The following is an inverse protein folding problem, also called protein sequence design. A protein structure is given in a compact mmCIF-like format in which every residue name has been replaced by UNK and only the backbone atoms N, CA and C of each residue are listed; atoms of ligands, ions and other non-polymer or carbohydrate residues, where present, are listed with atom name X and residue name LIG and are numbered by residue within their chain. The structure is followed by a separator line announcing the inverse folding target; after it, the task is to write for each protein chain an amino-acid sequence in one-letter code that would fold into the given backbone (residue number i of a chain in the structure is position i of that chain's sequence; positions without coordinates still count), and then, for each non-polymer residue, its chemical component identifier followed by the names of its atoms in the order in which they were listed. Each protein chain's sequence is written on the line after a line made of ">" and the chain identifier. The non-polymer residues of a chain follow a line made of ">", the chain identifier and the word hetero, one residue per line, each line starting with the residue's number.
data_IF_433222026719
#
_entry.id   IF_433222026719
#
_cell.length_a   1.000
_cell.length_b   1.000
_cell.length_c   1.000
_cell.angle_alpha   90.00
_cell.angle_beta   90.00
_cell.angle_gamma   90.00
#
_symmetry.space_group_name_H-M   'P 1'
#
loop_
_entity.id
_entity.type
_entity.pdbx_description
1 polymer ?
#
# COMPACT_ATOMS: atom_id res chain seq x y z
N UNK A 1 -43.28 -47.95 -5.95
CA UNK A 1 -41.48 -48.38 -6.52
C UNK A 1 -41.85 -46.58 -7.15
N UNK A 2 -42.36 -45.53 -6.37
CA UNK A 2 -42.14 -44.13 -6.70
C UNK A 2 -41.19 -43.43 -6.04
N UNK A 3 -41.06 -44.16 -4.84
CA UNK A 3 -39.95 -43.67 -3.92
C UNK A 3 -38.82 -43.26 -4.14
N UNK A 4 -37.96 -44.14 -4.80
CA UNK A 4 -36.41 -44.27 -5.77
C UNK A 4 -36.40 -43.19 -6.89
N UNK A 5 -37.64 -42.99 -7.67
CA UNK A 5 -37.30 -41.82 -8.69
C UNK A 5 -37.27 -40.64 -8.37
N UNK A 6 -37.64 -40.11 -6.87
CA UNK A 6 -37.13 -38.92 -6.83
C UNK A 6 -36.50 -38.44 -6.04
N UNK A 7 -35.16 -39.95 -5.19
CA UNK A 7 -34.37 -39.51 -4.79
C UNK A 7 -32.76 -39.35 -5.87
N UNK A 8 -32.94 -39.80 -7.13
CA UNK A 8 -32.05 -39.81 -7.96
C UNK A 8 -31.71 -38.82 -8.48
N UNK A 9 -32.57 -38.03 -9.16
CA UNK A 9 -32.98 -36.60 -9.49
C UNK A 9 -32.99 -35.48 -8.28
N UNK A 10 -33.07 -35.97 -6.63
CA UNK A 10 -33.33 -35.06 -5.80
C UNK A 10 -31.68 -35.11 -5.19
N UNK A 11 -30.74 -36.16 -4.97
CA UNK A 11 -29.24 -36.39 -4.80
C UNK A 11 -28.45 -35.96 -5.82
N UNK A 12 -28.73 -35.57 -6.97
CA UNK A 12 -28.05 -34.59 -8.02
C UNK A 12 -28.08 -33.78 -8.10
N UNK A 13 -29.42 -32.86 -8.14
CA UNK A 13 -29.80 -31.59 -8.03
C UNK A 13 -29.54 -31.25 -6.72
N UNK A 14 -28.98 -31.75 -5.79
CA UNK A 14 -28.44 -31.75 -4.14
C UNK A 14 -27.32 -31.61 -4.02
N UNK A 15 -26.38 -31.97 -5.04
CA UNK A 15 -24.84 -31.76 -4.89
C UNK A 15 -24.81 -30.18 -5.11
N UNK A 16 -25.65 -29.31 -6.50
CA UNK A 16 -25.60 -28.59 -6.44
C UNK A 16 -26.12 -27.37 -5.56
N UNK A 17 -27.19 -27.79 -5.21
CA UNK A 17 -27.96 -27.14 -4.11
C UNK A 17 -27.51 -27.20 -2.45
N UNK A 18 -26.72 -28.08 -2.17
CA UNK A 18 -25.98 -28.05 -0.67
C UNK A 18 -24.71 -27.36 -0.84
N UNK A 19 -23.85 -27.30 -2.25
CA UNK A 19 -22.92 -26.45 -1.89
C UNK A 19 -22.49 -25.32 -2.39
N UNK A 20 -23.65 -24.45 -3.00
CA UNK A 20 -23.11 -22.89 -3.08
C UNK A 20 -22.63 -22.75 -4.73
N UNK A 21 -22.80 -23.78 -5.69
CA UNK A 21 -21.90 -23.98 -6.94
C UNK A 21 -23.02 -23.74 -8.07
N UNK A 22 -23.10 -23.23 -8.66
CA UNK A 22 -24.22 -22.63 -9.89
C UNK A 22 -23.75 -23.85 -11.09
N UNK A 23 -24.39 -24.66 -11.06
CA UNK A 23 -24.28 -25.49 -12.49
C UNK A 23 -24.90 -25.10 -13.49
N UNK A 24 -24.03 -25.54 -14.64
CA UNK A 24 -24.73 -24.86 -15.64
C UNK A 24 -25.19 -26.29 -16.15
N UNK A 25 -26.37 -26.49 -16.77
CA UNK A 25 -26.85 -28.21 -17.54
C UNK A 25 -27.17 -27.77 -18.85
N UNK A 26 -26.61 -28.18 -20.06
CA UNK A 26 -27.14 -28.18 -21.56
C UNK A 26 -27.47 -29.52 -22.27
N UNK A 27 -28.38 -29.87 -23.41
CA UNK A 27 -28.60 -30.69 -23.99
C UNK A 27 -27.45 -31.36 -24.95
N UNK A 28 -27.83 -32.57 -25.42
CA UNK A 28 -26.82 -33.10 -26.89
C UNK A 28 -26.74 -32.18 -27.89
N UNK A 29 -25.77 -31.65 -28.36
CA UNK A 29 -25.43 -30.89 -29.60
C UNK A 29 -25.16 -29.35 -29.12
N UNK A 30 -25.77 -29.12 -28.45
CA UNK A 30 -26.24 -27.18 -27.55
C UNK A 30 -24.41 -27.02 -26.89
N UNK A 31 -24.41 -25.84 -26.98
CA UNK A 31 -23.05 -25.03 -26.53
C UNK A 31 -23.78 -24.33 -25.46
N UNK A 32 -22.58 -24.35 -24.13
CA UNK A 32 -22.75 -22.99 -23.04
C UNK A 32 -21.48 -22.40 -23.20
N UNK A 33 -21.20 -20.95 -23.06
CA UNK A 33 -20.07 -20.45 -22.54
C UNK A 33 -20.28 -19.61 -21.06
N UNK A 34 -19.20 -19.85 -20.20
CA UNK A 34 -19.15 -19.09 -18.87
C UNK A 34 -17.47 -18.69 -18.65
N UNK A 35 -17.75 -17.68 -18.10
CA UNK A 35 -16.61 -16.92 -18.23
C UNK A 35 -16.26 -16.06 -16.34
N UNK A 36 -15.26 -16.21 -16.22
CA UNK A 36 -14.89 -15.25 -15.07
C UNK A 36 -14.32 -14.10 -15.47
N UNK A 37 -14.76 -12.82 -14.51
CA UNK A 37 -14.17 -11.53 -14.47
C UNK A 37 -12.71 -11.33 -14.98
N UNK A 38 -12.48 -10.48 -15.42
CA UNK A 38 -10.79 -10.22 -15.83
C UNK A 38 -10.36 -10.06 -14.95
N UNK A 39 -8.75 -10.91 -15.07
CA UNK A 39 -7.70 -11.35 -14.03
C UNK A 39 -7.88 -12.60 -13.84
N UNK A 40 -9.07 -13.25 -13.07
CA UNK A 40 -9.34 -13.96 -12.80
C UNK A 40 -9.68 -15.85 -14.23
N UNK A 41 -8.61 -16.81 -13.53
CA UNK A 41 -9.07 -18.26 -14.31
C UNK A 41 -9.95 -19.39 -13.96
N UNK A 42 -11.18 -19.97 -14.51
CA UNK A 42 -11.79 -21.20 -14.56
C UNK A 42 -11.47 -22.13 -14.42
N UNK A 43 -12.12 -22.56 -13.29
CA UNK A 43 -11.26 -23.91 -12.76
C UNK A 43 -12.78 -24.65 -12.86
N UNK A 44 -12.76 -26.12 -13.30
CA UNK A 44 -13.82 -26.82 -13.54
C UNK A 44 -13.66 -27.69 -12.19
N UNK A 45 -15.10 -27.54 -11.42
CA UNK A 45 -15.36 -28.29 -10.16
C UNK A 45 -15.90 -29.89 -10.19
N UNK A 46 -16.68 -29.76 -11.10
CA UNK A 46 -17.67 -31.09 -11.58
C UNK A 46 -18.15 -31.19 -13.00
N UNK A 47 -17.60 -32.28 -14.02
CA UNK A 47 -18.91 -32.29 -14.92
C UNK A 47 -19.61 -33.64 -15.13
N UNK A 48 -21.16 -33.81 -15.46
CA UNK A 48 -21.15 -35.16 -15.60
C UNK A 48 -22.09 -35.42 -16.88
N UNK A 49 -22.00 -36.13 -17.68
CA UNK A 49 -22.34 -36.30 -18.72
C UNK A 49 -23.52 -37.53 -18.50
N UNK A 50 -24.90 -37.74 -18.84
CA UNK A 50 -25.87 -38.52 -18.29
C UNK A 50 -27.08 -38.16 -18.82
N UNK A 51 -28.35 -39.34 -18.50
CA UNK A 51 -29.29 -39.09 -19.05
C UNK A 51 -30.28 -39.39 -17.70
N UNK A 52 -31.77 -38.63 -18.07
CA UNK A 52 -32.79 -39.78 -16.84
C UNK A 52 -33.97 -39.64 -17.50
N UNK A 53 -34.89 -40.74 -17.39
CA UNK A 53 -35.97 -40.83 -17.94
C UNK A 53 -36.91 -41.70 -16.44
N UNK A 54 -37.86 -41.69 -16.98
CA UNK A 54 -38.76 -42.45 -15.60
C UNK A 54 -38.21 -44.00 -15.48
N UNK A 55 -37.96 -44.71 -16.39
CA UNK A 55 -37.38 -46.08 -16.29
C UNK A 55 -35.72 -46.37 -16.77
N UNK A 56 -34.87 -45.39 -16.80
CA UNK A 56 -34.02 -45.68 -17.31
C UNK A 56 -32.88 -43.99 -16.98
N UNK A 57 -31.64 -44.34 -16.28
CA UNK A 57 -30.87 -43.25 -16.19
C UNK A 57 -29.24 -44.26 -16.00
N UNK A 58 -28.23 -43.41 -16.32
CA UNK A 58 -27.28 -43.46 -16.53
C UNK A 58 -26.18 -42.17 -16.12
N UNK A 59 -25.09 -42.22 -15.95
CA UNK A 59 -24.11 -41.23 -15.77
C UNK A 59 -22.96 -41.03 -15.78
N UNK A 60 -21.92 -40.40 -16.45
CA UNK A 60 -20.86 -40.71 -16.71
C UNK A 60 -19.51 -39.45 -15.88
N UNK A 61 -18.92 -39.35 -15.24
CA UNK A 61 -17.91 -38.35 -14.56
C UNK A 61 -17.01 -38.20 -15.97
N UNK A 62 -17.34 -36.61 -16.80
CA UNK A 62 -16.40 -36.62 -17.52
C UNK A 62 -15.21 -34.75 -16.90
N UNK A 63 -15.20 -35.08 -15.88
CA UNK A 63 -15.07 -33.26 -15.37
C UNK A 63 -13.53 -33.22 -15.80
N UNK A 64 -12.72 -34.52 -16.12
CA UNK A 64 -11.24 -34.62 -16.75
C UNK A 64 -10.83 -34.50 -17.85
N UNK A 65 -12.17 -34.67 -18.60
CA UNK A 65 -12.40 -34.45 -20.33
C UNK A 65 -12.61 -32.57 -20.61
N UNK A 66 -13.49 -32.31 -19.47
CA UNK A 66 -13.76 -30.94 -19.56
C UNK A 66 -12.18 -30.13 -19.14
N UNK A 67 -11.97 -30.45 -17.88
CA UNK A 67 -10.88 -29.90 -17.70
C UNK A 67 -9.66 -29.75 -18.90
N UNK A 68 -9.37 -30.42 -19.67
CA UNK A 68 -8.57 -30.62 -20.57
C UNK A 68 -8.51 -29.21 -21.54
N UNK A 69 -9.97 -28.75 -21.30
CA UNK A 69 -10.78 -27.90 -22.46
C UNK A 69 -10.57 -26.56 -21.62
N UNK A 70 -11.04 -26.26 -20.77
CA UNK A 70 -10.79 -25.32 -20.15
C UNK A 70 -10.47 -24.80 -18.69
N UNK A 71 -9.80 -25.52 -18.42
CA UNK A 71 -8.78 -25.19 -17.25
C UNK A 71 -8.32 -24.12 -16.99
N UNK A 72 -7.81 -23.00 -16.27
CA UNK A 72 -7.04 -22.03 -16.65
C UNK A 72 -7.32 -21.62 -17.18
N UNK A 73 -8.59 -21.03 -17.97
CA UNK A 73 -8.24 -19.93 -19.32
C UNK A 73 -9.83 -18.78 -18.26
N UNK A 74 -9.90 -17.71 -18.95
CA UNK A 74 -10.92 -16.86 -18.38
C UNK A 74 -12.14 -17.25 -18.59
N UNK A 75 -12.22 -17.51 -19.92
CA UNK A 75 -13.28 -18.09 -20.18
C UNK A 75 -13.11 -19.28 -20.77
N UNK A 76 -14.56 -19.96 -20.66
CA UNK A 76 -14.82 -21.57 -21.77
C UNK A 76 -15.73 -21.98 -22.79
N UNK A 77 -15.78 -22.29 -24.22
CA UNK A 77 -17.23 -22.56 -25.09
C UNK A 77 -17.14 -23.85 -24.79
N UNK A 78 -17.99 -24.82 -23.98
CA UNK A 78 -18.37 -26.32 -24.36
C UNK A 78 -19.49 -26.41 -25.07
N UNK A 79 -19.47 -27.53 -25.75
CA UNK A 79 -20.33 -28.28 -27.18
C UNK A 79 -20.68 -29.64 -26.35
N UNK A 80 -21.57 -29.74 -26.22
CA UNK A 80 -21.98 -31.33 -25.10
C UNK A 80 -22.99 -32.41 -26.65
N UNK A 81 -21.35 -32.92 -27.18
CA UNK A 81 -21.24 -34.57 -27.77
C UNK A 81 -20.15 -35.29 -27.51
N UNK A 82 -21.31 -36.39 -27.84
CA UNK A 82 -20.88 -38.07 -27.21
C UNK A 82 -19.76 -38.12 -28.08
N UNK A 83 -18.95 -37.47 -28.95
CA UNK A 83 -17.81 -37.73 -29.73
C UNK A 83 -16.55 -37.42 -28.58
N UNK A 84 -16.95 -36.33 -28.30
CA UNK A 84 -15.91 -35.29 -27.16
C UNK A 84 -15.92 -36.03 -25.77
N UNK A 85 -17.14 -36.09 -25.31
CA UNK A 85 -17.23 -36.78 -23.47
C UNK A 85 -16.94 -38.20 -23.81
N UNK A 86 -16.53 -38.71 -24.69
CA UNK A 86 -15.62 -40.04 -24.70
C UNK A 86 -17.03 -41.07 -24.50
N UNK A 87 -18.23 -40.66 -25.02
CA UNK A 87 -19.41 -41.66 -25.73
C UNK A 87 -20.38 -41.66 -25.46
N UNK A 88 -21.43 -42.50 -25.73
CA UNK A 88 -22.88 -42.34 -25.56
C UNK A 88 -22.95 -43.30 -24.62
N UNK A 89 -23.07 -42.64 -22.47
CA UNK A 89 -23.59 -43.33 -21.64
C UNK A 89 -24.75 -43.85 -21.69
N UNK A 90 -25.69 -43.60 -22.89
CA UNK A 90 -27.41 -44.11 -23.00
C UNK A 90 -27.90 -43.76 -23.95
N UNK A 91 -27.31 -44.81 -24.89
CA UNK A 91 -28.49 -44.77 -26.21
C UNK A 91 -29.53 -45.02 -27.04
N UNK A 92 -30.27 -44.25 -27.28
CA UNK A 92 -31.45 -43.62 -28.04
C UNK A 92 -32.26 -43.14 -26.47
N UNK A 93 -31.74 -42.29 -25.12
CA UNK A 93 -32.00 -41.20 -24.76
C UNK A 93 -31.53 -40.01 -25.03
N UNK A 94 -31.74 -38.89 -24.61
CA UNK A 94 -31.59 -37.40 -24.84
C UNK A 94 -30.48 -37.39 -23.75
N UNK A 95 -29.30 -37.03 -23.98
CA UNK A 95 -28.15 -36.53 -23.08
C UNK A 95 -27.84 -35.20 -23.12
N UNK A 96 -27.45 -34.82 -21.44
CA UNK A 96 -27.11 -33.70 -20.54
C UNK A 96 -25.75 -33.61 -20.40
N UNK A 97 -25.16 -32.64 -20.19
CA UNK A 97 -23.70 -32.46 -19.68
C UNK A 97 -24.21 -31.21 -18.65
N UNK A 98 -23.67 -31.68 -17.57
CA UNK A 98 -24.14 -30.75 -16.13
C UNK A 98 -22.34 -30.30 -15.96
N UNK A 99 -22.24 -29.18 -15.59
CA UNK A 99 -20.90 -28.95 -14.90
C UNK A 99 -21.16 -27.57 -14.45
N UNK A 100 -20.01 -27.43 -13.50
CA UNK A 100 -19.77 -26.18 -12.65
C UNK A 100 -18.69 -25.65 -12.52
N UNK A 101 -18.24 -24.86 -12.19
CA UNK A 101 -17.12 -23.96 -12.06
C UNK A 101 -16.83 -23.09 -11.01
N UNK A 102 -14.93 -22.61 -10.72
CA UNK A 102 -14.65 -21.85 -9.37
C UNK A 102 -13.91 -20.75 -10.29
N UNK A 103 -14.08 -19.82 -9.95
CA UNK A 103 -13.17 -18.69 -10.49
C UNK A 103 -11.79 -18.54 -9.36
N UNK A 104 -10.74 -18.35 -10.10
CA UNK A 104 -9.36 -18.03 -8.78
C UNK A 104 -8.74 -16.99 -9.42
N UNK A 105 -8.47 -16.14 -8.77
CA UNK A 105 -7.40 -15.04 -9.12
C UNK A 105 -6.06 -15.25 -10.23
N UNK A 106 -5.56 -15.12 -10.99
CA UNK A 106 -4.39 -14.90 -11.70
C UNK A 106 -3.20 -14.79 -10.43
N UNK A 107 -3.57 -13.40 -9.69
CA UNK A 107 -2.53 -12.83 -9.27
C UNK A 107 -2.43 -13.34 -7.42
N UNK A 108 -1.40 -13.89 -7.30
CA UNK A 108 -1.13 -14.55 -5.48
C UNK A 108 -0.81 -13.27 -4.92
N UNK A 109 0.48 -13.57 -3.09
CA UNK A 109 1.02 -12.53 -2.52
C UNK A 109 1.71 -11.69 -3.63
N UNK A 110 1.79 -10.57 -3.10
CA UNK A 110 2.87 -9.39 -3.25
C UNK A 110 4.18 -9.68 -2.96
N UNK A 111 5.21 -9.75 -3.73
CA UNK A 111 6.25 -10.36 -3.49
C UNK A 111 6.87 -8.88 -2.75
N UNK A 112 8.70 -9.04 -2.93
CA UNK A 112 9.65 -8.20 -2.67
C UNK A 112 9.50 -7.12 -3.05
N UNK A 113 9.91 -5.71 -2.11
CA UNK A 113 9.91 -4.56 -2.61
C UNK A 113 11.33 -4.49 -3.37
N UNK A 114 11.32 -3.97 -4.66
CA UNK A 114 12.85 -3.87 -5.32
C UNK A 114 13.87 -2.86 -4.45
N UNK A 115 14.68 -2.63 -4.50
CA UNK A 115 15.52 -1.70 -3.74
C UNK A 115 15.58 -0.69 -4.33
N UNK A 116 16.37 0.64 -3.59
CA UNK A 116 16.26 1.89 -3.94
C UNK A 116 17.36 2.16 -4.29
N UNK A 117 17.80 2.73 -5.11
CA UNK A 117 19.53 2.85 -5.71
C UNK A 117 19.36 3.99 -4.46
N UNK A 118 21.24 3.93 -4.59
CA UNK A 118 21.84 4.82 -3.64
C UNK A 118 21.98 6.32 -3.74
N UNK A 119 20.97 7.07 -4.93
CA UNK A 119 21.01 8.47 -4.56
C UNK A 119 19.92 8.47 -5.40
N UNK A 120 18.68 8.81 -4.60
CA UNK A 120 17.95 9.17 -5.10
C UNK A 120 17.10 10.77 -5.00
N UNK A 121 16.27 11.05 -6.35
CA UNK A 121 15.76 12.21 -6.22
C UNK A 121 14.06 12.05 -6.49
N UNK A 122 13.81 11.28 -7.37
CA UNK A 122 12.26 11.07 -7.28
C UNK A 122 11.52 10.17 -8.06
N UNK A 123 12.65 8.98 -7.77
CA UNK A 123 12.83 7.60 -7.62
C UNK A 123 11.51 6.80 -6.99
N UNK A 124 10.54 5.70 -7.30
CA UNK A 124 9.87 5.22 -7.10
C UNK A 124 10.46 3.71 -7.23
N UNK A 125 9.87 2.90 -5.84
CA UNK A 125 10.48 1.20 -6.19
C UNK A 125 9.10 0.45 -5.76
N UNK A 126 9.31 -0.22 -7.10
CA UNK A 126 7.89 -1.43 -6.91
C UNK A 126 7.91 -2.71 -6.67
N UNK A 127 7.03 -3.47 -6.09
CA UNK A 127 6.43 -4.41 -6.04
C UNK A 127 5.18 -5.09 -6.99
N UNK A 128 5.32 -6.16 -7.40
CA UNK A 128 4.27 -6.88 -7.81
C UNK A 128 3.55 -8.24 -7.23
N UNK A 129 2.59 -8.18 -7.43
CA UNK A 129 1.71 -9.38 -7.59
C UNK A 129 2.59 -10.63 -7.95
N UNK A 130 2.69 -11.91 -7.67
CA UNK A 130 3.29 -13.29 -8.66
C UNK A 130 1.94 -14.09 -9.41
N UNK A 131 2.14 -14.16 -10.22
CA UNK A 131 1.48 -15.27 -10.82
C UNK A 131 1.32 -16.01 -10.91
N UNK A 132 -0.10 -17.15 -10.20
CA UNK A 132 -0.42 -18.31 -9.67
C UNK A 132 -1.16 -18.66 -10.92
N UNK A 133 -1.34 -18.02 -12.25
CA UNK A 133 -1.82 -19.19 -12.78
C UNK A 133 -1.31 -20.59 -13.11
N UNK A 134 -1.76 -21.61 -12.99
CA UNK A 134 -0.92 -23.01 -13.26
C UNK A 134 -0.37 -23.00 -15.02
N UNK A 135 -1.33 -22.29 -15.75
CA UNK A 135 -0.64 -22.41 -17.09
C UNK A 135 -1.03 -21.39 -17.63
N UNK A 136 0.11 -21.13 -18.18
CA UNK A 136 -0.05 -19.93 -19.42
C UNK A 136 0.41 -18.48 -18.37
N UNK A 137 0.60 -17.39 -19.13
CA UNK A 137 0.70 -16.26 -18.91
C UNK A 137 -0.26 -15.67 -18.15
N UNK A 138 -0.03 -14.96 -16.87
CA UNK A 138 -1.17 -13.51 -16.31
C UNK A 138 -0.77 -12.26 -16.81
N UNK A 139 -0.51 -12.47 -17.89
CA UNK A 139 -0.12 -10.95 -18.57
C UNK A 139 0.42 -9.42 -17.81
N UNK A 140 0.47 -8.34 -17.55
CA UNK A 140 0.88 -7.36 -16.87
C UNK A 140 0.59 -7.30 -15.52
N UNK A 141 1.51 -7.74 -14.19
CA UNK A 141 1.04 -8.19 -13.45
C UNK A 141 0.92 -6.64 -12.28
N UNK A 142 0.22 -6.56 -11.71
CA UNK A 142 -0.48 -5.39 -10.74
C UNK A 142 1.29 -4.88 -10.11
N UNK A 143 1.33 -3.60 -9.56
CA UNK A 143 2.16 -2.92 -9.27
C UNK A 143 1.37 -2.06 -8.47
N UNK A 144 2.30 -2.32 -6.82
CA UNK A 144 2.51 -1.39 -6.09
C UNK A 144 3.39 -0.47 -6.19
N UNK A 145 3.53 0.67 -5.51
CA UNK A 145 4.64 1.63 -5.91
C UNK A 145 5.04 2.10 -4.25
N UNK A 146 5.75 2.27 -3.98
CA UNK A 146 6.63 3.36 -2.46
C UNK A 146 7.61 4.07 -3.19
N UNK A 147 7.92 6.01 -2.65
CA UNK A 147 8.66 6.65 -3.23
C UNK A 147 10.18 6.16 -2.31
N UNK A 148 11.39 5.96 -2.75
CA UNK A 148 12.71 5.91 -2.15
C UNK A 148 12.76 6.96 -0.81
N UNK A 149 12.29 8.35 -1.17
CA UNK A 149 12.04 8.93 -0.11
C UNK A 149 11.77 8.35 1.19
N UNK A 150 10.33 8.54 0.95
CA UNK A 150 9.80 7.83 2.17
C UNK A 150 10.57 6.51 2.51
N UNK A 151 11.58 5.78 2.40
CA UNK A 151 12.36 4.95 2.90
C UNK A 151 13.84 5.12 3.29
N UNK A 152 14.14 6.91 3.18
CA UNK A 152 14.87 7.56 3.68
C UNK A 152 16.32 7.55 2.83
N UNK A 153 16.01 7.04 1.69
CA UNK A 153 17.22 6.82 0.78
C UNK A 153 17.51 8.39 0.11
N UNK A 154 18.99 8.53 0.37
CA UNK A 154 19.55 9.65 0.32
C UNK A 154 19.49 10.57 -0.40
N UNK A 155 19.80 11.62 -1.15
CA UNK A 155 20.48 12.48 -1.95
C UNK A 155 21.27 13.01 -2.24
N UNK A 156 22.61 13.09 -3.11
CA UNK A 156 23.77 13.74 -2.78
C UNK A 156 23.47 15.19 -2.89
N UNK A 157 22.24 16.21 -3.09
CA UNK A 157 21.92 16.86 -3.10
C UNK A 157 21.41 17.10 -1.52
N UNK A 158 21.22 16.41 -0.53
CA UNK A 158 20.47 16.92 0.50
C UNK A 158 21.92 17.06 1.44
N UNK A 159 21.45 17.42 2.93
CA UNK A 159 21.87 17.55 4.54
C UNK A 159 21.54 16.45 4.73
N UNK A 160 22.21 15.36 5.20
CA UNK A 160 21.76 14.07 6.52
C UNK A 160 22.03 14.50 7.56
N UNK A 161 21.42 14.51 8.96
CA UNK A 161 21.78 14.61 10.12
C UNK A 161 20.75 13.66 10.72
N UNK A 162 21.93 13.46 12.01
CA UNK A 162 21.16 12.24 12.71
C UNK A 162 21.03 13.27 14.43
N UNK A 163 20.21 12.69 15.38
CA UNK A 163 19.87 13.53 16.54
C UNK A 163 20.23 12.11 17.22
N UNK A 164 20.85 11.96 18.38
CA UNK A 164 20.71 11.20 19.63
C UNK A 164 19.43 11.49 20.37
N UNK A 165 19.44 10.09 21.31
CA UNK A 165 18.39 10.56 22.57
C UNK A 165 18.93 11.33 23.50
N UNK A 166 19.15 12.53 23.31
CA UNK A 166 20.29 13.63 24.90
C UNK A 166 19.37 14.78 24.71
N UNK A 167 18.42 15.46 24.44
CA UNK A 167 18.04 16.34 24.30
C UNK A 167 19.08 17.11 23.89
N UNK A 168 19.74 17.57 23.09
CA UNK A 168 20.64 18.49 23.01
C UNK A 168 20.70 19.31 21.69
N UNK A 169 20.53 20.05 21.43
CA UNK A 169 20.47 20.97 20.20
C UNK A 169 21.54 21.12 19.09
N UNK A 170 21.60 20.48 18.19
CA UNK A 170 22.86 20.48 17.03
C UNK A 170 22.67 21.57 16.11
N UNK A 171 23.37 22.42 16.08
CA UNK A 171 23.57 23.50 15.04
C UNK A 171 23.71 23.05 13.74
N UNK A 172 23.27 23.22 12.85
CA UNK A 172 22.92 23.40 11.04
C UNK A 172 24.04 24.27 10.70
N UNK A 173 24.61 25.06 11.49
CA UNK A 173 26.06 25.89 10.50
C UNK A 173 27.01 25.19 10.00
N UNK A 174 27.37 24.23 10.57
CA UNK A 174 28.67 23.65 9.75
C UNK A 174 27.99 22.63 8.72
N UNK A 175 26.55 22.38 8.44
CA UNK A 175 26.41 22.42 6.82
C UNK A 175 25.89 23.26 5.51
N UNK A 176 26.45 24.57 6.62
CA UNK A 176 26.26 26.20 5.53
C UNK A 176 24.53 26.00 5.52
N UNK A 177 23.96 25.58 6.62
CA UNK A 177 22.33 25.58 6.74
C UNK A 177 21.77 26.52 7.96
N UNK A 178 21.84 27.91 7.93
CA UNK A 178 21.13 28.74 8.81
C UNK A 178 19.88 29.32 8.07
N UNK A 179 19.42 30.00 9.08
CA UNK A 179 18.23 30.74 8.82
C UNK A 179 18.18 32.37 7.97
N UNK A 180 19.12 32.42 7.91
CA UNK A 180 19.75 34.14 7.22
C UNK A 180 19.39 33.96 6.15
N UNK A 181 18.52 35.08 5.48
CA UNK A 181 17.70 34.43 4.25
C UNK A 181 16.84 34.24 3.98
N UNK A 182 16.06 33.84 4.46
CA UNK A 182 15.02 32.38 4.12
C UNK A 182 14.06 32.64 5.20
N UNK A 183 12.70 32.36 5.58
CA UNK A 183 11.71 32.43 6.06
C UNK A 183 11.10 31.32 6.04
N UNK A 184 11.74 30.22 5.37
CA UNK A 184 10.57 28.78 6.04
C UNK A 184 11.89 27.82 5.68
N UNK A 185 11.38 27.15 5.93
CA UNK A 185 12.28 25.15 5.28
C UNK A 185 11.07 24.03 5.78
N UNK A 186 11.67 23.33 4.27
CA UNK A 186 10.92 22.16 4.06
C UNK A 186 12.02 21.02 4.37
N UNK A 187 11.53 20.39 4.85
CA UNK A 187 12.50 18.83 5.20
C UNK A 187 11.73 17.86 5.56
N UNK A 188 12.53 16.16 5.35
CA UNK A 188 11.80 15.24 6.04
C UNK A 188 12.77 14.72 7.17
N UNK A 189 11.88 13.66 7.88
CA UNK A 189 12.45 13.43 9.13
C UNK A 189 11.56 11.99 9.48
N UNK A 190 12.25 11.11 10.36
CA UNK A 190 12.25 9.82 10.98
C UNK A 190 12.15 9.90 11.91
N UNK A 191 11.22 9.48 12.94
CA UNK A 191 11.78 9.31 14.37
C UNK A 191 10.44 8.66 15.11
N UNK A 192 10.71 8.33 16.56
CA UNK A 192 9.40 7.61 16.73
C UNK A 192 8.56 8.51 17.52
N UNK A 193 9.39 9.75 18.18
CA UNK A 193 8.47 10.85 18.89
C UNK A 193 9.20 12.02 19.03
N UNK A 194 9.56 13.09 19.04
CA UNK A 194 9.64 14.42 19.48
C UNK A 194 10.62 14.60 19.06
N UNK A 195 10.60 15.31 17.91
CA UNK A 195 11.42 16.05 16.39
C UNK A 195 11.66 17.62 17.04
N UNK A 196 12.45 17.75 17.27
CA UNK A 196 13.10 19.72 17.94
C UNK A 196 13.43 20.63 17.01
N UNK A 197 13.19 21.23 16.93
CA UNK A 197 13.62 22.50 16.18
C UNK A 197 13.80 23.65 16.81
N UNK A 198 14.61 24.61 16.82
CA UNK A 198 15.27 25.66 17.67
C UNK A 198 15.39 26.87 16.76
N UNK A 199 14.78 27.75 16.25
CA UNK A 199 14.82 29.02 15.59
C UNK A 199 15.27 30.22 16.44
N UNK A 200 16.89 30.83 16.36
CA UNK A 200 17.17 31.93 17.23
C UNK A 200 18.25 32.43 16.47
N UNK A 201 18.58 34.26 16.99
CA UNK A 201 19.21 34.52 16.81
C UNK A 201 20.68 34.66 16.89
N UNK A 202 21.07 33.64 18.29
CA UNK A 202 22.26 32.96 18.39
C UNK A 202 22.46 30.90 18.21
N UNK A 203 24.02 30.93 17.68
CA UNK A 203 24.28 29.48 17.20
C UNK A 203 24.41 28.96 18.48
N UNK A 204 23.41 28.77 19.53
CA UNK A 204 23.86 28.40 21.19
C UNK A 204 22.72 27.09 21.87
N UNK A 205 23.40 26.41 22.01
CA UNK A 205 22.14 25.20 22.51
C UNK A 205 22.02 25.18 24.05
N UNK A 206 22.22 26.87 24.53
CA UNK A 206 21.55 26.46 25.75
C UNK A 206 21.44 28.27 26.38
N UNK A 207 21.86 29.46 25.66
CA UNK A 207 21.80 30.94 25.92
C UNK A 207 20.65 31.07 24.67
N UNK A 208 19.78 32.15 24.95
CA UNK A 208 19.36 33.01 24.01
C UNK A 208 17.41 32.31 23.88
N UNK A 209 16.60 33.27 23.32
CA UNK A 209 15.53 33.44 22.80
C UNK A 209 14.86 32.41 21.49
N UNK A 210 14.14 31.48 21.56
CA UNK A 210 14.15 30.81 20.41
C UNK A 210 12.82 30.25 20.52
N UNK A 211 12.35 30.57 18.65
CA UNK A 211 10.85 29.71 18.66
C UNK A 211 11.44 27.92 18.59
N UNK A 212 10.38 27.16 19.27
CA UNK A 212 10.84 25.94 19.32
C UNK A 212 9.31 25.64 18.47
N UNK A 213 10.20 24.43 17.35
CA UNK A 213 8.97 23.49 17.19
C UNK A 213 8.89 22.34 17.41
N UNK A 214 7.94 21.80 17.83
CA UNK A 214 8.39 20.09 18.32
C UNK A 214 6.99 19.14 17.29
N UNK A 215 7.48 18.42 16.85
CA UNK A 215 6.62 17.37 16.30
C UNK A 215 6.60 15.69 17.11
N UNK A 216 5.46 15.36 17.48
CA UNK A 216 5.47 14.48 17.81
C UNK A 216 5.44 14.31 19.29
N UNK A 217 5.57 15.08 19.88
CA UNK A 217 5.10 15.38 21.37
C UNK A 217 4.46 14.36 22.05
N UNK A 218 4.44 13.83 23.31
CA UNK A 218 3.68 13.04 24.46
C UNK A 218 3.49 11.38 23.91
N UNK A 219 4.74 10.95 23.11
CA UNK A 219 4.53 9.63 22.16
C UNK A 219 4.07 9.61 20.86
N UNK A 220 4.47 10.85 20.34
CA UNK A 220 3.51 11.20 19.27
C UNK A 220 2.54 11.66 18.83
N UNK A 221 1.86 12.07 20.03
CA UNK A 221 0.02 11.96 19.69
C UNK A 221 0.14 13.80 19.81
N UNK A 222 1.02 14.62 20.07
CA UNK A 222 1.02 15.89 20.31
C UNK A 222 2.01 16.73 19.11
N UNK A 223 1.73 17.61 18.66
CA UNK A 223 2.89 18.70 18.04
C UNK A 223 2.54 20.11 18.62
N UNK A 224 3.66 20.74 18.74
CA UNK A 224 3.05 22.18 19.63
C UNK A 224 4.48 23.36 18.94
N UNK A 225 3.93 24.59 18.79
CA UNK A 225 4.75 25.51 19.00
C UNK A 225 5.15 26.48 20.28
N UNK A 226 5.90 27.06 20.62
CA UNK A 226 7.05 27.71 21.40
C UNK A 226 7.60 28.77 21.69
N UNK A 227 7.18 30.02 22.30
CA UNK A 227 8.46 31.08 21.75
C UNK A 227 9.37 30.98 22.81
N UNK A 228 10.21 29.98 23.95
CA UNK A 228 10.94 29.37 24.62
C UNK A 228 10.79 28.18 24.59
N UNK A 229 12.10 27.67 25.22
CA UNK A 229 12.60 26.25 25.49
C UNK A 229 11.99 26.07 26.78
N UNK A 230 11.12 24.95 26.90
CA UNK A 230 10.47 24.51 27.94
C UNK A 230 9.28 25.55 28.77
N UNK A 231 8.93 26.85 27.91
CA UNK A 231 7.52 27.32 28.01
C UNK A 231 6.32 26.60 27.79
N UNK A 232 5.25 27.64 27.79
CA UNK A 232 3.64 26.88 27.50
C UNK A 232 3.95 26.94 25.80
N UNK A 233 3.30 26.25 25.57
CA UNK A 233 2.89 26.53 23.85
C UNK A 233 1.94 27.44 23.47
N UNK A 234 2.09 27.75 23.03
CA UNK A 234 2.02 29.34 21.91
C UNK A 234 0.33 28.70 21.33
N UNK A 235 0.48 27.38 20.48
CA UNK A 235 -0.23 26.30 19.62
C UNK A 235 0.14 24.88 19.54
N UNK A 236 -0.97 23.89 19.30
CA UNK A 236 -0.61 23.14 19.71
C UNK A 236 -1.55 21.85 18.18
N UNK A 237 -1.13 21.19 17.71
CA UNK A 237 -2.07 19.88 17.22
C UNK A 237 -1.71 18.32 17.93
N UNK A 238 -3.35 18.21 17.90
CA UNK A 238 -3.34 16.89 18.37
C UNK A 238 -3.63 15.68 17.21
N UNK A 239 -2.38 14.78 17.14
CA UNK A 239 -2.44 13.60 16.40
C UNK A 239 -1.22 13.18 15.93
N UNK A 240 -1.06 11.66 15.99
CA UNK A 240 0.32 11.30 15.39
C UNK A 240 0.93 11.79 14.11
N UNK A 241 2.02 12.45 13.72
CA UNK A 241 2.55 13.22 12.31
C UNK A 241 4.05 12.32 12.19
N UNK A 242 4.68 11.54 13.22
CA UNK A 242 5.80 10.91 13.08
C UNK A 242 5.91 9.29 12.56
N UNK A 243 6.09 8.79 11.95
CA UNK A 243 6.84 7.09 11.36
C UNK A 243 8.24 6.89 12.16
N UNK A 244 8.59 6.03 12.46
CA UNK A 244 9.50 5.49 12.99
C UNK A 244 10.24 4.71 11.48
N UNK A 245 9.71 3.90 10.78
CA UNK A 245 9.39 3.35 9.70
C UNK A 245 10.04 4.29 8.37
N UNK A 246 9.42 5.46 8.37
CA UNK A 246 9.61 6.38 7.44
C UNK A 246 9.74 7.51 7.27
N UNK A 247 10.23 8.27 6.50
CA UNK A 247 10.71 9.63 6.33
C UNK A 247 9.34 10.52 6.11
N UNK A 248 8.65 11.25 6.96
CA UNK A 248 7.72 11.99 6.64
C UNK A 248 8.08 13.46 6.35
N UNK A 249 7.14 13.90 5.71
CA UNK A 249 7.52 15.41 4.52
C UNK A 249 7.19 16.55 5.48
N UNK A 250 7.93 17.83 6.59
CA UNK A 250 7.15 18.64 7.24
C UNK A 250 7.83 20.14 6.52
N UNK A 251 6.96 21.08 7.50
CA UNK A 251 7.64 22.71 6.90
C UNK A 251 7.32 23.31 7.75
N UNK A 252 8.32 24.25 7.86
CA UNK A 252 8.14 25.49 9.09
C UNK A 252 8.28 27.15 8.80
N UNK A 253 7.72 28.08 8.73
CA UNK A 253 8.26 29.23 8.53
C UNK A 253 7.53 30.14 9.46
N UNK A 254 8.71 31.31 9.69
CA UNK A 254 8.72 32.33 10.22
C UNK A 254 8.48 33.27 9.84
N UNK A 255 7.64 33.22 8.65
CA UNK A 255 7.31 34.76 8.19
C UNK A 255 6.28 35.68 8.64
N UNK A 256 6.60 37.28 8.49
CA UNK A 256 6.02 38.34 9.33
C UNK A 256 5.49 38.01 10.94
N UNK A 257 4.66 37.96 11.33
CA UNK A 257 4.63 37.89 12.46
C UNK A 257 4.13 36.27 13.10
N UNK A 258 4.28 35.61 12.04
CA UNK A 258 4.02 34.46 12.13
C UNK A 258 5.06 33.09 12.38
N UNK A 259 4.63 32.06 13.42
CA UNK A 259 5.45 31.00 13.55
C UNK A 259 4.51 29.93 12.95
N UNK A 260 4.27 29.07 11.86
CA UNK A 260 3.82 28.42 11.55
C UNK A 260 4.43 26.97 11.29
N UNK A 261 3.97 25.80 10.85
CA UNK A 261 4.58 24.65 11.16
C UNK A 261 3.34 23.52 10.32
N UNK A 262 3.94 22.62 9.20
CA UNK A 262 2.38 22.00 8.67
C UNK A 262 3.54 20.31 8.20
N UNK A 263 2.48 19.73 7.23
CA UNK A 263 2.64 18.25 7.02
C UNK A 263 3.29 18.50 4.95
N UNK A 264 4.02 17.89 4.42
CA UNK A 264 3.98 17.65 3.21
C UNK A 264 5.39 18.26 2.52
N UNK A 265 5.56 18.30 1.22
CA UNK A 265 6.89 19.14 1.14
C UNK A 265 6.89 20.25 0.64
N UNK A 266 5.49 20.99 0.67
CA UNK A 266 5.22 22.66 0.37
C UNK A 266 4.62 22.86 1.38
N UNK A 267 5.87 24.42 1.33
CA UNK A 267 5.44 24.93 2.60
C UNK A 267 3.84 25.57 2.66
N UNK A 268 2.96 25.47 3.34
CA UNK A 268 1.70 25.98 3.57
C UNK A 268 0.94 24.68 3.00
N UNK A 269 1.33 23.42 2.73
CA UNK A 269 0.61 22.31 2.79
C UNK A 269 0.14 21.85 3.82
N UNK A 270 -1.34 21.23 4.18
CA UNK A 270 -1.50 20.36 5.24
C UNK A 270 -1.06 21.20 6.72
N UNK A 271 -0.94 22.48 6.95
CA UNK A 271 -0.88 23.37 8.05
C UNK A 271 -1.79 22.81 9.18
N UNK A 272 -0.35 22.44 10.18
CA UNK A 272 -1.19 22.01 11.60
C UNK A 272 -0.86 22.91 12.34
N UNK A 273 -0.28 23.86 12.97
CA UNK A 273 0.20 24.48 13.99
C UNK A 273 0.57 26.14 13.13
N UNK A 274 0.01 27.55 14.31
CA UNK A 274 0.03 28.35 13.69
C UNK A 274 0.08 29.90 15.09
N UNK A 275 1.11 30.18 15.12
CA UNK A 275 1.40 31.29 16.21
C UNK A 275 1.19 32.82 15.58
N UNK A 276 0.43 33.76 16.16
CA UNK A 276 1.02 35.04 16.38
C UNK A 276 1.92 35.52 17.49
N UNK A 277 3.01 36.16 16.82
CA UNK A 277 4.25 36.76 18.43
C UNK A 277 4.02 38.35 17.81
N UNK A 278 3.34 39.17 18.26
CA UNK A 278 4.07 40.94 18.20
C UNK A 278 4.76 41.25 17.94
N UNK A 279 6.30 40.83 18.55
CA UNK A 279 7.13 41.53 18.80
C UNK A 279 8.22 39.82 18.27
N UNK A 280 8.30 39.60 16.77
CA UNK A 280 8.82 38.63 16.53
C UNK A 280 10.41 38.58 16.36
N UNK A 281 10.98 37.51 16.63
CA UNK A 281 12.78 37.32 17.01
C UNK A 281 13.33 37.48 15.70
N UNK A 282 14.25 37.66 15.63
CA UNK A 282 15.50 37.87 14.51
C UNK A 282 15.95 36.26 14.74
N UNK A 283 15.93 35.86 13.21
CA UNK A 283 16.04 34.28 13.35
C UNK A 283 17.15 34.15 12.47
N UNK A 284 18.36 33.76 13.12
CA UNK A 284 20.00 33.43 11.99
C UNK A 284 20.06 32.19 11.90
N UNK A 285 20.14 31.20 13.32
CA UNK A 285 20.53 29.93 13.30
C UNK A 285 18.54 29.10 13.16
N UNK A 286 19.58 27.89 12.67
CA UNK A 286 18.70 26.59 13.00
C UNK A 286 19.43 25.67 14.16
N UNK A 287 18.85 24.90 14.34
CA UNK A 287 19.14 23.70 15.41
C UNK A 287 17.79 22.47 15.66
N UNK A 288 18.39 21.43 15.37
CA UNK A 288 17.74 19.95 15.60
C UNK A 288 17.89 19.52 16.81
N UNK A 289 17.08 18.59 17.16
CA UNK A 289 17.55 18.14 18.47
C UNK A 289 16.20 16.96 18.63
N UNK A 290 16.40 15.30 19.40
CA UNK A 290 15.46 14.61 19.38
C UNK A 290 15.36 14.71 20.74
N UNK A 291 13.41 14.66 21.46
CA UNK A 291 13.70 14.32 22.93
C UNK A 291 13.92 13.12 23.49
N UNK A 292 13.63 12.97 24.56
CA UNK A 292 13.64 11.59 25.73
C UNK A 292 13.35 10.55 24.55
N UNK A 293 13.88 9.50 24.99
CA UNK A 293 12.98 8.35 24.33
C UNK A 293 13.27 7.98 22.88
N UNK A 294 13.94 8.96 22.19
CA UNK A 294 14.12 8.97 20.18
C UNK A 294 14.96 9.40 20.08
N UNK A 295 15.86 9.04 18.61
CA UNK A 295 16.74 8.99 17.90
C UNK A 295 15.80 9.47 16.43
N UNK A 296 16.43 10.89 15.83
CA UNK A 296 15.76 11.48 14.73
C UNK A 296 17.10 11.14 13.24
N UNK A 297 16.22 10.95 12.39
CA UNK A 297 17.41 11.02 11.17
C UNK A 297 16.44 12.21 10.26
N UNK A 298 17.73 12.99 9.73
CA UNK A 298 16.53 14.09 8.69
C UNK A 298 17.82 14.25 7.94
N UNK A 299 16.88 14.82 6.94
CA UNK A 299 17.70 15.35 5.46
C UNK A 299 16.58 16.73 5.41
N UNK A 300 17.72 17.34 5.00
CA UNK A 300 17.42 19.39 4.39
C UNK A 300 17.36 19.48 3.42
N UNK A 301 17.23 20.24 2.58
CA UNK A 301 17.50 20.18 1.18
C UNK A 301 18.89 21.19 1.23
N UNK A 302 19.84 21.03 0.27
CA UNK A 302 21.12 21.46 0.50
C UNK A 302 21.40 23.18 1.07
N UNK A 303 22.81 23.28 1.48
CA UNK A 303 23.05 24.29 2.08
C UNK A 303 23.86 25.17 0.51
N UNK A 304 23.91 26.59 0.99
CA UNK A 304 24.22 27.20 -0.39
C UNK A 304 25.66 27.42 -0.59
N UNK A 305 26.52 26.91 0.51
CA UNK A 305 28.14 26.87 0.06
C UNK A 305 28.68 25.53 -0.66
N UNK A 306 29.70 26.21 -1.33
CA UNK A 306 30.65 25.40 -1.94
C UNK A 306 31.45 24.58 -0.36
N UNK A 307 31.35 23.42 -0.50
CA UNK A 307 32.38 22.25 0.81
C UNK A 307 33.69 22.32 -0.22
N UNK A 308 34.31 23.42 0.62
CA UNK A 308 36.25 22.90 0.39
C UNK A 308 36.36 21.62 0.50
N UNK A 309 36.67 20.83 -0.10
CA UNK A 309 36.89 19.58 -0.07
C UNK A 309 38.34 19.60 0.61
N UNK A 310 38.83 19.31 1.48
CA UNK A 310 40.14 19.12 2.52
C UNK A 310 40.51 17.85 2.22
#
# INVERSE_FOLDING_TARGET
>A
MTAVIHLVSLIIGLICFVQQFDCTTISEGSTSYSACSSQNYLQITYASWYCSSTFYSNSWTVTSTVNSNCNYNTACTLQATSSWLGGDPCPGYIKYLEWSYSCHSFWGSWDSWDPCPGDCTTHNIARRRICVKPNGECGSAPADYKSCKELGCYSSSEISRNTPNDNIYYSLTPDCFVATGRTSVAFRARANNNLHIALGSEDSSSSGTHYVIVFGHSSNTVSLLRFARGSSSCDSYTGSVLRQTYFDEFWFSWSGSYLRAGRGSTVGSDQIMSCYHATPYTVNFIMIATGSGSSGEWRFPNGVCKKQIS
#
